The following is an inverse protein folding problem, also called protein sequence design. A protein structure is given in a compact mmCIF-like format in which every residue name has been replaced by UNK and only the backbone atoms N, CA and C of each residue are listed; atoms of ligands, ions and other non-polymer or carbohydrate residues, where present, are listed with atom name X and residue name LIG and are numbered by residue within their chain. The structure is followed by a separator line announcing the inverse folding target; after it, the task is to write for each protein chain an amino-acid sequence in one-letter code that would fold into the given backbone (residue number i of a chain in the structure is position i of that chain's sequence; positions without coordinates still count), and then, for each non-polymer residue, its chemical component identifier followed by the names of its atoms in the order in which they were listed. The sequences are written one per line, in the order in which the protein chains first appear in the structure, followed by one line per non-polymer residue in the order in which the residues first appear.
data_IF_804744996267
#
_entry.id   IF_804744996267
#
_cell.length_a   1.000
_cell.length_b   1.000
_cell.length_c   1.000
_cell.angle_alpha   90.00
_cell.angle_beta   90.00
_cell.angle_gamma   90.00
#
_symmetry.space_group_name_H-M   'P 1'
#
loop_
_entity.id
_entity.type
_entity.pdbx_description
1 polymer ?
#
# COMPACT_ATOMS: atom_id res chain seq x y z
N UNK A 1 -2.84 -46.77 38.48
CA UNK A 1 -3.03 -45.78 39.46
C UNK A 1 -1.97 -44.53 39.19
N UNK A 2 -2.13 -43.53 38.52
CA UNK A 2 -1.19 -42.41 37.90
C UNK A 2 -1.68 -41.52 39.20
N UNK A 3 -1.43 -40.92 40.68
CA UNK A 3 -1.70 -40.47 41.15
C UNK A 3 -2.41 -39.04 41.16
N UNK A 4 -3.14 -38.24 41.88
CA UNK A 4 -3.96 -37.04 41.31
C UNK A 4 -2.31 -36.13 41.58
N UNK A 5 -1.33 -36.49 42.37
CA UNK A 5 -0.05 -35.81 42.28
C UNK A 5 0.57 -35.47 41.43
N UNK A 6 0.46 -36.45 40.12
CA UNK A 6 1.36 -36.23 38.96
C UNK A 6 0.29 -35.60 38.11
N UNK A 7 -1.09 -35.02 38.24
CA UNK A 7 -2.13 -34.57 37.81
C UNK A 7 -1.55 -32.82 38.00
N UNK A 8 -2.02 -33.00 39.39
CA UNK A 8 -1.64 -31.40 40.03
C UNK A 8 0.01 -30.83 39.74
N UNK A 9 0.80 -31.43 40.08
CA UNK A 9 2.26 -31.54 39.42
C UNK A 9 2.29 -31.00 37.82
N UNK A 10 1.64 -31.35 36.97
CA UNK A 10 1.15 -30.86 35.22
C UNK A 10 0.97 -29.24 35.34
N UNK A 11 -0.92 -29.34 36.24
CA UNK A 11 -1.65 -28.07 36.26
C UNK A 11 -0.38 -26.89 36.44
N UNK A 12 0.23 -27.20 37.65
CA UNK A 12 0.84 -25.98 38.48
C UNK A 12 2.26 -25.44 37.07
N UNK A 13 3.05 -26.37 36.50
CA UNK A 13 3.97 -26.21 35.38
C UNK A 13 3.08 -25.38 34.41
N UNK A 14 2.21 -25.63 34.22
CA UNK A 14 1.38 -25.29 32.90
C UNK A 14 1.20 -23.81 33.57
N UNK A 15 0.55 -23.57 34.74
CA UNK A 15 0.36 -22.48 35.15
C UNK A 15 1.59 -21.10 35.63
N UNK A 16 2.48 -21.96 35.33
CA UNK A 16 3.63 -21.00 35.82
C UNK A 16 4.02 -20.54 34.04
N UNK A 17 4.49 -21.28 33.20
CA UNK A 17 4.58 -21.05 31.71
C UNK A 17 3.63 -20.52 31.44
N UNK A 18 2.15 -20.03 31.26
CA UNK A 18 1.58 -19.32 30.84
C UNK A 18 1.68 -17.76 31.54
N UNK A 19 1.91 -17.81 33.12
CA UNK A 19 2.61 -16.10 33.57
C UNK A 19 3.52 -15.90 33.19
N UNK A 20 4.56 -16.93 32.76
CA UNK A 20 5.95 -16.38 31.78
C UNK A 20 5.52 -15.70 30.20
N UNK A 21 4.94 -16.56 30.12
CA UNK A 21 4.87 -16.18 28.68
C UNK A 21 3.53 -15.06 28.65
N UNK A 22 2.56 -14.80 29.18
CA UNK A 22 2.13 -13.62 29.42
C UNK A 22 3.25 -12.26 29.67
N UNK A 23 3.84 -12.06 31.08
CA UNK A 23 4.87 -11.58 31.36
C UNK A 23 5.58 -11.20 30.05
N UNK A 24 5.97 -12.10 29.41
CA UNK A 24 7.18 -11.69 28.63
C UNK A 24 6.24 -10.83 27.66
N UNK A 25 5.34 -11.52 27.04
CA UNK A 25 4.22 -10.79 25.95
C UNK A 25 3.69 -9.34 26.43
N UNK A 26 3.52 -9.46 27.23
CA UNK A 26 3.34 -8.06 28.36
C UNK A 26 4.64 -6.94 28.09
N UNK A 27 5.66 -7.23 28.47
CA UNK A 27 7.04 -6.37 28.36
C UNK A 27 7.55 -6.09 26.68
N UNK A 28 7.13 -7.25 25.93
CA UNK A 28 7.62 -6.94 24.39
C UNK A 28 6.52 -5.99 23.90
N UNK A 29 5.41 -6.12 24.62
CA UNK A 29 4.09 -5.48 24.06
C UNK A 29 4.33 -3.55 24.13
N UNK A 30 5.00 -3.25 25.84
CA UNK A 30 5.40 -1.96 26.11
C UNK A 30 6.93 -1.63 25.42
N UNK A 31 7.20 -2.36 25.11
CA UNK A 31 8.55 -1.73 23.97
C UNK A 31 8.15 -1.59 22.73
N UNK A 32 7.47 -2.00 22.07
CA UNK A 32 7.02 -2.13 20.80
C UNK A 32 5.95 -1.26 20.65
N UNK A 33 4.78 -1.40 21.21
CA UNK A 33 3.71 0.12 21.45
C UNK A 33 4.04 1.40 22.34
N UNK A 34 3.77 2.46 21.58
CA UNK A 34 3.83 3.62 22.09
C UNK A 34 2.93 3.75 23.62
N UNK A 35 3.20 3.18 24.86
CA UNK A 35 2.52 2.89 25.49
C UNK A 35 1.28 3.91 26.27
N UNK A 36 1.59 4.93 26.18
CA UNK A 36 0.79 5.71 26.53
C UNK A 36 -0.46 6.16 25.34
N UNK A 37 -0.30 6.26 23.78
CA UNK A 37 -0.89 6.16 22.91
C UNK A 37 -1.93 4.69 23.09
N UNK A 38 -1.24 3.62 22.83
CA UNK A 38 -2.25 2.38 23.14
C UNK A 38 -2.91 2.26 23.95
N UNK A 39 -2.71 2.89 25.51
CA UNK A 39 -3.78 2.37 26.40
C UNK A 39 -4.54 3.39 26.20
N UNK A 40 -4.58 4.64 25.89
CA UNK A 40 -5.80 5.40 25.71
C UNK A 40 -6.64 4.93 24.37
N UNK A 41 -5.82 4.21 23.45
CA UNK A 41 -6.94 3.66 22.07
C UNK A 41 -7.38 2.72 22.61
N UNK A 42 -7.02 1.58 23.77
CA UNK A 42 -7.55 0.73 24.52
C UNK A 42 -8.62 0.93 25.40
N UNK A 43 -8.03 2.09 26.09
CA UNK A 43 -9.14 2.59 26.75
C UNK A 43 -10.46 3.54 26.32
N UNK A 44 -10.49 4.23 25.21
CA UNK A 44 -11.43 4.52 24.47
C UNK A 44 -12.08 3.46 23.67
N UNK A 45 -11.98 2.78 22.76
CA UNK A 45 -12.12 1.42 22.39
C UNK A 45 -13.11 0.41 23.51
N UNK A 46 -12.71 0.34 24.75
CA UNK A 46 -13.47 -0.18 25.53
C UNK A 46 -14.75 0.19 26.06
N UNK A 47 -14.86 1.44 25.74
CA UNK A 47 -15.98 2.68 25.86
C UNK A 47 -17.62 2.09 24.80
N UNK A 48 -16.51 1.83 23.92
CA UNK A 48 -17.66 1.17 22.79
C UNK A 48 -18.33 -0.12 23.15
N UNK A 49 -19.90 -0.01 22.52
CA UNK A 49 -20.83 -1.61 22.76
C UNK A 49 -20.13 -1.91 21.71
N UNK A 50 -20.13 -3.24 21.97
CA UNK A 50 -19.71 -4.65 21.15
C UNK A 50 -18.10 -4.86 21.08
N UNK A 51 -17.37 -3.72 21.03
CA UNK A 51 -15.65 -3.45 20.91
C UNK A 51 -15.03 -5.39 21.86
N UNK A 52 -15.58 -4.95 23.44
CA UNK A 52 -14.73 -6.02 24.03
C UNK A 52 -15.85 -7.37 23.38
N UNK A 53 -16.65 -7.95 23.17
CA UNK A 53 -17.33 -9.01 22.65
C UNK A 53 -16.28 -9.41 21.15
N UNK A 54 -16.14 -8.20 20.17
CA UNK A 54 -15.26 -8.25 19.15
C UNK A 54 -13.67 -8.87 19.69
N UNK A 55 -12.85 -8.07 20.75
CA UNK A 55 -11.78 -8.31 21.23
C UNK A 55 -11.68 -9.75 21.67
N UNK A 56 -12.85 -10.00 22.75
CA UNK A 56 -12.86 -11.58 23.08
C UNK A 56 -12.84 -12.58 21.92
N UNK A 57 -13.81 -12.28 21.36
CA UNK A 57 -13.63 -13.73 19.94
C UNK A 57 -12.81 -13.40 19.55
N UNK A 58 -12.34 -12.90 18.81
CA UNK A 58 -10.72 -12.53 18.38
C UNK A 58 -9.62 -13.31 19.24
N UNK A 59 -9.50 -12.73 20.20
CA UNK A 59 -8.35 -13.26 21.38
C UNK A 59 -8.96 -14.51 21.60
N UNK A 60 -9.83 -15.08 21.65
CA UNK A 60 -10.69 -16.50 22.00
C UNK A 60 -9.63 -17.35 20.39
N UNK A 61 -10.00 -16.73 19.45
CA UNK A 61 -9.98 -17.55 18.21
C UNK A 61 -8.08 -17.57 17.77
N UNK A 62 -7.43 -16.46 18.47
CA UNK A 62 -6.22 -16.24 18.22
C UNK A 62 -5.57 -17.24 19.39
N UNK A 63 -5.81 -17.48 20.14
CA UNK A 63 -5.04 -18.79 21.04
C UNK A 63 -5.90 -19.82 21.01
N UNK A 64 -6.96 -20.18 20.31
CA UNK A 64 -6.84 -21.67 19.45
C UNK A 64 -6.17 -21.99 18.64
N UNK A 65 -5.67 -20.82 17.85
CA UNK A 65 -4.75 -21.34 16.30
C UNK A 65 -3.96 -21.31 17.20
N UNK A 66 -2.96 -20.14 17.93
CA UNK A 66 -2.03 -20.53 18.69
C UNK A 66 -1.71 -21.90 19.15
N UNK A 67 -2.48 -22.78 19.93
CA UNK A 67 -2.58 -23.68 20.78
C UNK A 67 -2.57 -25.03 19.58
N UNK A 68 -3.39 -25.09 18.39
CA UNK A 68 -3.28 -25.52 17.40
C UNK A 68 -1.71 -25.71 16.66
N UNK A 69 -1.27 -24.31 16.39
CA UNK A 69 0.28 -24.50 16.33
C UNK A 69 0.93 -25.44 16.62
N UNK A 70 1.06 -24.96 18.26
CA UNK A 70 1.58 -25.30 19.60
C UNK A 70 1.63 -26.88 19.42
N UNK A 71 0.39 -27.46 18.86
CA UNK A 71 0.48 -29.02 19.34
C UNK A 71 0.99 -29.53 18.08
N UNK A 72 0.73 -28.78 16.64
CA UNK A 72 1.38 -29.52 15.89
C UNK A 72 2.68 -29.54 15.69
N UNK A 73 3.61 -28.60 16.05
CA UNK A 73 4.66 -28.34 16.40
C UNK A 73 5.28 -29.80 17.09
N UNK A 74 4.86 -29.69 18.56
CA UNK A 74 4.16 -30.80 19.60
C UNK A 74 4.84 -32.03 19.20
N UNK A 75 3.07 -32.09 18.01
CA UNK A 75 3.59 -33.77 16.95
C UNK A 75 4.50 -33.85 15.87
N UNK A 76 5.13 -32.91 15.22
CA UNK A 76 6.25 -32.94 14.58
C UNK A 76 7.32 -33.21 15.62
N UNK A 77 7.66 -32.78 16.60
CA UNK A 77 9.03 -32.94 17.55
C UNK A 77 9.00 -34.19 17.95
N UNK A 78 7.85 -34.99 18.05
CA UNK A 78 7.39 -36.45 19.02
C UNK A 78 7.42 -37.29 17.80
N UNK A 79 7.18 -36.73 16.50
CA UNK A 79 7.66 -37.74 14.92
C UNK A 79 9.29 -37.74 15.05
N UNK A 80 9.89 -36.95 15.49
CA UNK A 80 11.15 -36.38 14.95
C UNK A 80 12.18 -37.81 16.28
N UNK A 81 11.89 -37.22 17.23
CA UNK A 81 12.61 -38.12 18.10
C UNK A 81 11.91 -39.07 18.94
N UNK A 82 10.68 -39.87 18.62
CA UNK A 82 9.97 -41.27 18.32
C UNK A 82 10.51 -41.99 16.97
N UNK A 83 11.83 -41.51 16.18
CA UNK A 83 12.34 -41.70 15.13
C UNK A 83 13.21 -43.11 15.51
N UNK A 84 13.81 -42.66 16.53
CA UNK A 84 15.17 -42.97 16.92
C UNK A 84 14.88 -44.82 16.98
N UNK A 85 13.92 -45.64 16.54
CA UNK A 85 13.83 -47.20 16.55
C UNK A 85 13.35 -47.79 15.41
N UNK A 86 13.71 -47.14 13.86
CA UNK A 86 13.28 -48.15 12.54
C UNK A 86 14.02 -48.25 11.95
N UNK A 87 15.10 -49.66 12.26
CA UNK A 87 15.83 -49.29 10.99
C UNK A 87 15.79 -50.32 9.94
N UNK A 88 14.58 -49.77 9.25
CA UNK A 88 14.49 -50.57 7.54
C UNK A 88 14.14 -49.81 6.67
N UNK A 89 14.29 -48.27 6.71
CA UNK A 89 14.12 -47.78 5.40
C UNK A 89 14.76 -46.51 5.05
N UNK A 90 16.36 -46.85 5.18
CA UNK A 90 17.66 -45.77 4.63
C UNK A 90 17.82 -45.83 2.93
N UNK A 91 17.66 -46.81 2.84
CA UNK A 91 17.78 -46.95 1.33
C UNK A 91 16.59 -45.89 0.43
N UNK A 92 15.40 -46.27 0.21
CA UNK A 92 14.26 -45.68 -0.49
C UNK A 92 14.36 -44.73 0.05
N UNK A 93 14.20 -44.06 1.45
CA UNK A 93 14.44 -42.53 2.11
C UNK A 93 15.69 -41.85 1.12
N UNK A 94 16.56 -42.53 0.81
CA UNK A 94 18.17 -41.54 0.14
C UNK A 94 17.97 -40.91 -1.27
N UNK A 95 16.82 -41.84 -1.66
CA UNK A 95 16.98 -41.92 -3.12
C UNK A 95 16.13 -40.95 -3.49
N UNK A 96 14.90 -40.87 -2.43
CA UNK A 96 13.61 -39.51 -2.14
C UNK A 96 13.93 -38.91 -2.19
N UNK A 97 14.86 -38.66 -0.69
CA UNK A 97 15.65 -37.60 -0.03
C UNK A 97 16.23 -36.62 -1.37
N UNK A 98 16.99 -37.52 -1.90
CA UNK A 98 18.35 -36.84 -3.08
C UNK A 98 17.40 -35.94 -3.99
N UNK A 99 16.43 -37.29 -5.06
CA UNK A 99 15.42 -36.31 -5.92
C UNK A 99 14.68 -35.59 -5.42
N UNK A 100 13.90 -35.08 -3.99
CA UNK A 100 13.70 -33.75 -3.52
C UNK A 100 14.35 -32.74 -3.55
N UNK A 101 15.80 -33.27 -3.03
CA UNK A 101 16.84 -31.88 -3.22
C UNK A 101 17.10 -31.55 -4.29
N UNK A 102 17.27 -32.52 -5.43
CA UNK A 102 17.53 -31.79 -6.79
C UNK A 102 16.34 -31.22 -7.47
N UNK A 103 15.37 -31.67 -7.44
CA UNK A 103 13.89 -31.09 -7.82
C UNK A 103 13.91 -29.48 -7.14
N UNK A 104 14.06 -29.52 -5.40
CA UNK A 104 14.17 -27.74 -4.87
C UNK A 104 15.40 -27.24 -5.20
N UNK A 105 16.27 -27.46 -5.22
CA UNK A 105 17.34 -26.85 -6.09
C UNK A 105 17.46 -26.39 -7.13
N UNK A 106 16.56 -27.06 -8.33
CA UNK A 106 16.31 -26.62 -9.82
C UNK A 106 15.17 -25.50 -9.30
N UNK A 107 14.37 -25.99 -8.57
CA UNK A 107 13.20 -25.19 -8.47
C UNK A 107 13.53 -23.48 -7.47
N UNK A 108 14.89 -23.54 -6.66
CA UNK A 108 15.39 -22.17 -6.49
C UNK A 108 16.52 -21.89 -7.05
N UNK A 109 17.23 -21.99 -8.57
CA UNK A 109 17.83 -21.76 -9.30
C UNK A 109 17.12 -20.99 -10.37
N UNK A 110 15.34 -21.70 -11.05
CA UNK A 110 14.09 -21.35 -11.71
C UNK A 110 14.03 -20.48 -10.96
N UNK A 111 13.22 -20.36 -9.97
CA UNK A 111 12.10 -19.14 -9.20
C UNK A 111 12.88 -17.96 -9.54
N UNK A 112 13.36 -17.61 -9.12
CA UNK A 112 14.30 -15.89 -9.11
C UNK A 112 14.14 -15.29 -10.66
N UNK A 113 14.75 -16.40 -11.80
CA UNK A 113 14.50 -16.03 -13.21
C UNK A 113 12.96 -15.75 -13.78
N UNK A 114 11.76 -16.78 -13.33
CA UNK A 114 10.44 -16.61 -13.19
C UNK A 114 9.94 -16.04 -12.98
N UNK A 115 10.34 -15.29 -11.28
CA UNK A 115 9.97 -14.05 -10.86
C UNK A 115 10.28 -12.54 -11.35
N UNK A 116 11.93 -12.31 -11.47
CA UNK A 116 12.43 -11.85 -12.52
C UNK A 116 11.83 -11.08 -13.86
N UNK A 117 11.23 -12.05 -14.52
CA UNK A 117 10.34 -12.07 -15.71
C UNK A 117 9.33 -11.75 -15.57
N UNK A 118 8.01 -12.10 -14.84
CA UNK A 118 7.17 -11.95 -14.25
C UNK A 118 6.76 -10.59 -14.23
N UNK A 119 7.41 -9.91 -13.06
CA UNK A 119 7.70 -8.82 -12.36
C UNK A 119 8.25 -8.05 -13.24
N UNK A 120 9.09 -8.21 -14.23
CA UNK A 120 9.56 -7.34 -15.67
C UNK A 120 8.25 -7.05 -16.34
N UNK A 121 7.60 -8.15 -16.70
CA UNK A 121 6.63 -8.52 -17.68
C UNK A 121 5.11 -7.43 -16.82
N UNK A 122 5.14 -7.34 -15.86
CA UNK A 122 3.85 -6.93 -15.38
C UNK A 122 4.64 -5.14 -15.54
N UNK A 123 5.66 -5.19 -14.41
CA UNK A 123 6.03 -3.57 -14.88
C UNK A 123 5.72 -2.59 -15.86
N UNK A 124 6.63 -3.84 -17.12
CA UNK A 124 6.44 -3.10 -18.40
C UNK A 124 5.10 -2.83 -18.97
N UNK A 125 4.07 -3.71 -18.70
CA UNK A 125 2.81 -3.26 -18.52
C UNK A 125 2.32 -1.88 -18.10
N UNK A 126 2.47 -1.41 -17.07
CA UNK A 126 1.93 -0.63 -15.97
C UNK A 126 2.79 0.39 -17.22
N UNK A 127 4.18 0.44 -17.19
CA UNK A 127 4.87 1.22 -18.35
C UNK A 127 4.25 1.88 -19.53
N UNK A 128 3.61 0.60 -20.13
CA UNK A 128 3.22 1.06 -21.12
C UNK A 128 0.97 1.57 -21.01
N UNK A 129 0.78 1.36 -19.96
CA UNK A 129 -0.40 2.04 -19.80
C UNK A 129 0.02 3.75 -19.17
N UNK A 130 1.18 3.72 -18.67
CA UNK A 130 1.36 5.34 -18.06
C UNK A 130 1.61 5.65 -19.65
N UNK A 131 2.40 4.86 -20.74
CA UNK A 131 2.69 5.50 -21.56
C UNK A 131 1.25 6.20 -22.82
N UNK A 132 0.32 5.33 -22.40
CA UNK A 132 -0.97 5.71 -23.27
C UNK A 132 -1.88 7.00 -22.61
N UNK A 133 -2.04 6.74 -20.95
CA UNK A 133 -2.55 7.58 -20.32
C UNK A 133 -2.09 9.14 -20.31
N UNK A 134 0.23 9.01 -21.09
CA UNK A 134 0.58 10.39 -21.19
C UNK A 134 -0.17 11.15 -22.44
N UNK A 135 -1.03 10.46 -23.30
CA UNK A 135 -1.56 11.22 -24.76
C UNK A 135 -2.38 11.70 -24.46
N UNK A 136 -3.16 11.19 -23.23
CA UNK A 136 -4.35 11.30 -22.67
C UNK A 136 -3.95 13.04 -21.84
N UNK A 137 -3.12 13.03 -21.08
CA UNK A 137 -2.32 13.96 -20.19
C UNK A 137 -1.77 15.30 -20.69
N UNK A 138 -0.81 15.02 -22.00
CA UNK A 138 -0.63 15.93 -22.80
C UNK A 138 -2.08 16.93 -22.97
N UNK A 139 -3.04 16.30 -24.04
CA UNK A 139 -4.01 16.74 -24.18
C UNK A 139 -4.63 17.54 -22.97
N UNK A 140 -4.88 17.12 -21.73
CA UNK A 140 -6.02 17.52 -21.05
C UNK A 140 -5.25 18.82 -20.34
N UNK A 141 -3.63 18.90 -20.33
CA UNK A 141 -2.24 19.56 -19.59
C UNK A 141 -2.97 21.26 -20.76
N UNK A 142 -2.59 20.72 -22.27
CA UNK A 142 -2.78 21.77 -23.00
C UNK A 142 -3.56 22.24 -23.57
N UNK A 143 -5.05 21.49 -23.14
CA UNK A 143 -6.53 22.48 -22.98
C UNK A 143 -6.43 23.17 -21.77
N UNK A 144 -5.75 22.75 -20.97
CA UNK A 144 -6.24 23.41 -19.51
C UNK A 144 -4.79 24.79 -19.80
N UNK A 145 -4.19 25.00 -20.58
CA UNK A 145 -3.26 25.96 -20.34
C UNK A 145 -4.26 26.95 -21.54
N UNK A 146 -4.57 26.65 -22.87
CA UNK A 146 -5.62 26.74 -23.88
C UNK A 146 -6.70 27.64 -23.12
N UNK A 147 -6.88 27.01 -22.25
CA UNK A 147 -8.33 27.74 -21.61
C UNK A 147 -8.38 28.87 -21.05
N UNK A 148 -6.93 28.77 -20.32
CA UNK A 148 -6.87 29.54 -18.63
C UNK A 148 -5.97 30.67 -19.15
N UNK A 149 -5.04 30.31 -20.18
CA UNK A 149 -4.03 31.36 -20.24
C UNK A 149 -5.21 32.88 -20.56
N UNK A 150 -5.91 32.99 -21.60
CA UNK A 150 -6.50 34.00 -22.19
C UNK A 150 -7.27 35.03 -21.16
N UNK A 151 -7.79 34.52 -20.06
CA UNK A 151 -8.01 35.07 -19.06
C UNK A 151 -8.18 35.70 -17.92
N UNK A 152 -8.48 37.06 -17.96
CA UNK A 152 -8.46 38.13 -17.59
C UNK A 152 -8.08 37.87 -15.77
N UNK A 153 -6.92 38.01 -15.37
CA UNK A 153 -6.85 37.75 -13.86
C UNK A 153 -6.43 36.73 -13.64
N UNK A 154 -5.90 35.74 -14.53
CA UNK A 154 -5.01 34.43 -14.02
C UNK A 154 -4.15 34.22 -14.04
N UNK A 155 -3.55 33.87 -12.69
CA UNK A 155 -1.68 34.25 -13.09
C UNK A 155 -1.15 32.43 -13.41
N UNK A 156 0.12 32.87 -13.86
CA UNK A 156 0.93 32.01 -14.22
C UNK A 156 0.86 30.60 -13.51
N UNK A 157 0.66 30.96 -12.43
CA UNK A 157 1.01 29.98 -11.22
C UNK A 157 -0.26 29.30 -11.21
N UNK A 158 -1.46 29.74 -11.22
CA UNK A 158 -3.13 29.14 -11.06
C UNK A 158 -2.89 28.67 -12.56
N UNK A 159 -2.07 28.61 -13.75
CA UNK A 159 -2.60 27.97 -14.89
C UNK A 159 -1.69 26.63 -14.54
N UNK A 160 -0.29 26.86 -13.93
CA UNK A 160 0.46 25.79 -13.62
C UNK A 160 -0.43 24.77 -13.01
N UNK A 161 -0.54 25.17 -11.52
CA UNK A 161 -1.93 23.96 -10.87
C UNK A 161 -2.70 23.56 -11.27
N UNK A 162 -4.11 23.97 -11.92
CA UNK A 162 -4.96 23.76 -12.98
C UNK A 162 -4.23 22.58 -13.63
N UNK A 163 -3.24 22.70 -14.50
CA UNK A 163 -2.65 21.91 -15.45
C UNK A 163 -1.97 20.64 -14.87
N UNK A 164 -1.38 20.91 -13.61
CA UNK A 164 -0.54 19.88 -12.74
C UNK A 164 -2.22 18.77 -12.06
N UNK A 165 -3.21 19.64 -12.04
CA UNK A 165 -4.33 18.94 -11.02
C UNK A 165 -4.82 17.86 -12.46
N UNK A 166 -5.03 18.49 -13.97
CA UNK A 166 -5.49 17.61 -15.33
C UNK A 166 -4.37 16.55 -15.38
N UNK A 167 -3.26 16.31 -15.22
CA UNK A 167 -2.24 16.12 -15.64
C UNK A 167 -2.26 14.63 -14.46
N UNK A 168 -2.34 14.92 -13.37
CA UNK A 168 -2.47 13.85 -11.86
C UNK A 168 -3.74 13.34 -12.13
N UNK A 169 -4.77 13.63 -12.45
CA UNK A 169 -6.23 13.04 -12.60
C UNK A 169 -6.05 12.02 -13.43
N UNK A 170 -5.36 12.10 -15.06
CA UNK A 170 -5.04 11.37 -15.89
C UNK A 170 -3.82 10.14 -15.11
N UNK A 171 -3.02 10.51 -14.48
CA UNK A 171 -2.03 9.39 -14.26
C UNK A 171 -2.63 8.99 -13.19
N UNK A 172 -3.71 9.32 -12.07
CA UNK A 172 -4.52 8.34 -10.94
C UNK A 172 -4.83 6.96 -11.52
N UNK A 173 -4.70 6.17 -12.21
CA UNK A 173 -5.18 4.78 -11.89
C UNK A 173 -3.21 4.30 -12.41
N UNK A 174 -2.21 4.68 -12.57
CA UNK A 174 -1.24 3.78 -12.39
C UNK A 174 -0.29 4.70 -11.35
N UNK A 175 -1.17 5.32 -10.56
CA UNK A 175 -0.87 5.87 -8.85
C UNK A 175 -0.51 4.83 -8.25
N UNK A 176 0.30 4.38 -7.25
CA UNK A 176 0.38 3.38 -6.35
C UNK A 176 -0.85 3.77 -5.52
N UNK A 177 -1.63 2.33 -4.70
CA UNK A 177 -2.58 2.96 -4.18
C UNK A 177 -2.29 2.86 -2.48
N UNK A 178 -1.60 2.39 -2.20
CA UNK A 178 -0.74 3.10 -0.42
C UNK A 178 0.03 4.24 -0.37
N UNK A 179 -0.58 5.55 -0.64
CA UNK A 179 -0.11 6.94 -0.44
C UNK A 179 -0.29 7.23 1.01
N UNK A 180 0.45 7.56 1.57
CA UNK A 180 -0.52 8.04 3.49
C UNK A 180 -0.53 9.63 3.29
N UNK A 181 -1.96 9.77 2.79
CA UNK A 181 -2.44 10.98 2.93
C UNK A 181 -2.30 11.84 5.03
N UNK A 182 -3.03 12.91 4.71
CA UNK A 182 -2.63 13.62 5.95
C UNK A 182 -3.74 13.37 6.59
N UNK A 183 -4.05 12.22 7.65
CA UNK A 183 -4.96 11.51 8.20
C UNK A 183 -5.31 13.01 9.10
N UNK A 184 -6.41 12.73 9.99
CA UNK A 184 -7.28 13.98 10.75
C UNK A 184 -6.65 14.17 11.94
N UNK A 185 -5.67 13.82 12.28
CA UNK A 185 -4.51 14.17 13.29
C UNK A 185 -3.32 14.97 12.75
N UNK A 186 -3.30 15.44 11.69
CA UNK A 186 -2.14 16.40 10.63
C UNK A 186 -1.05 15.41 10.39
N UNK A 187 -1.17 14.11 10.59
CA UNK A 187 0.15 13.59 10.18
C UNK A 187 -0.19 12.75 9.18
N UNK A 188 0.55 13.40 7.88
CA UNK A 188 0.84 12.48 6.18
C UNK A 188 1.43 13.64 5.74
N UNK A 189 1.84 13.06 4.33
CA UNK A 189 2.22 13.53 2.94
C UNK A 189 1.36 14.63 2.18
N UNK A 190 0.09 15.21 2.17
CA UNK A 190 -0.68 16.21 2.04
C UNK A 190 -0.22 17.20 2.23
N UNK A 191 1.49 17.84 2.29
CA UNK A 191 1.89 19.20 2.85
C UNK A 191 2.29 20.28 1.26
N UNK A 192 1.95 19.50 0.08
CA UNK A 192 2.29 19.71 -0.97
C UNK A 192 0.76 20.23 -1.86
N UNK A 193 0.02 19.80 -1.30
CA UNK A 193 -1.15 19.88 -1.57
C UNK A 193 -1.83 21.32 -2.38
N UNK A 194 -2.32 21.65 -3.01
CA UNK A 194 -2.96 23.07 -3.53
C UNK A 194 -4.77 23.35 -3.18
N UNK A 195 -5.14 23.97 -2.64
CA UNK A 195 -6.49 24.40 -2.21
C UNK A 195 -7.48 23.78 -3.13
N UNK A 196 -6.79 23.74 -4.61
CA UNK A 196 -7.94 23.08 -5.65
C UNK A 196 -7.95 21.61 -5.44
N UNK A 197 -6.30 21.02 -5.10
CA UNK A 197 -6.18 19.91 -5.11
C UNK A 197 -6.86 19.04 -4.61
N UNK A 198 -6.91 19.85 -3.00
CA UNK A 198 -7.71 19.12 -2.30
C UNK A 198 -9.57 19.65 -2.62
N UNK A 199 -9.69 20.66 -3.45
CA UNK A 199 -11.29 20.38 -3.59
C UNK A 199 -11.38 19.16 -4.56
N UNK A 200 -10.43 18.69 -5.76
CA UNK A 200 -10.64 18.05 -6.66
C UNK A 200 -11.19 16.37 -6.08
N UNK A 201 -9.32 16.25 -4.66
CA UNK A 201 -9.71 15.10 -3.83
C UNK A 201 -10.68 14.82 -3.39
N UNK A 202 -11.69 15.93 -2.84
CA UNK A 202 -12.88 15.94 -2.16
C UNK A 202 -14.45 15.61 -3.49
N UNK A 203 -13.84 15.93 -4.50
CA UNK A 203 -14.84 15.34 -5.63
C UNK A 203 -14.70 14.15 -6.06
N UNK A 204 -13.49 13.40 -5.96
CA UNK A 204 -13.23 11.91 -5.89
C UNK A 204 -14.07 11.07 -4.73
N UNK A 205 -14.04 12.13 -3.39
CA UNK A 205 -14.52 10.82 -2.28
C UNK A 205 -15.65 10.81 -2.43
N UNK A 206 -17.00 11.29 -3.47
CA UNK A 206 -17.90 10.43 -3.27
C UNK A 206 -18.76 10.38 -1.79
N UNK A 207 -18.89 11.75 -1.36
CA UNK A 207 -20.22 12.10 -0.39
C UNK A 207 -20.40 11.08 0.68
N UNK A 208 -19.76 10.21 1.08
CA UNK A 208 -19.49 8.92 2.20
C UNK A 208 -18.77 9.62 3.19
N UNK A 209 -18.83 10.35 4.21
CA UNK A 209 -18.28 10.51 5.61
C UNK A 209 -18.74 9.39 6.06
N UNK A 210 -17.75 8.13 6.07
CA UNK A 210 -17.99 7.09 7.04
C UNK A 210 -16.64 7.50 7.94
N UNK A 211 -16.92 7.27 9.18
CA UNK A 211 -16.55 8.01 9.85
C UNK A 211 -15.17 6.75 10.85
N UNK A 212 -15.39 5.38 9.80
CA UNK A 212 -14.52 4.16 9.50
C UNK A 212 -13.50 5.13 8.83
N UNK A 213 -13.88 5.79 7.79
CA UNK A 213 -12.26 6.23 7.16
C UNK A 213 -11.92 7.44 7.30
N UNK A 214 -12.15 8.06 8.30
CA UNK A 214 -11.40 9.05 9.11
C UNK A 214 -10.93 8.09 10.17
N UNK A 215 -10.86 7.18 10.94
CA UNK A 215 -10.19 6.56 11.78
C UNK A 215 -8.97 5.57 10.90
N UNK A 216 -9.01 5.29 9.58
CA UNK A 216 -8.32 4.33 8.81
C UNK A 216 -7.22 4.93 8.16
N UNK A 217 -7.91 6.37 7.67
CA UNK A 217 -7.15 7.57 7.27
C UNK A 217 -5.85 8.15 8.50
N UNK A 218 -6.80 8.17 9.81
CA UNK A 218 -6.17 8.52 10.59
C UNK A 218 -5.00 7.71 11.51
N UNK A 219 -4.79 6.27 10.92
CA UNK A 219 -4.13 5.48 11.94
C UNK A 219 -3.24 5.04 10.46
N UNK A 220 -1.47 4.87 10.88
CA UNK A 220 -1.10 4.17 9.79
C UNK A 220 -1.52 2.73 10.37
N UNK A 221 -2.21 2.11 10.00
CA UNK A 221 -2.58 0.75 10.24
C UNK A 221 -2.64 0.86 9.08
N UNK A 222 -1.19 -0.02 8.82
CA UNK A 222 -1.56 -0.92 7.16
C UNK A 222 -3.30 -1.97 7.83
N UNK A 223 -3.96 -2.05 6.93
CA UNK A 223 -5.26 -2.48 6.54
C UNK A 223 -4.85 -3.97 7.28
N UNK A 224 -5.07 -4.15 8.88
CA UNK A 224 -4.71 -5.21 8.75
C UNK A 224 -4.90 -6.43 8.22
N UNK A 225 -3.66 -7.50 7.55
CA UNK A 225 -3.54 -8.76 7.00
C UNK A 225 -4.85 -9.33 7.23
N UNK A 226 -6.21 -9.43 7.51
CA UNK A 226 -7.14 -10.14 7.38
C UNK A 226 -7.31 -10.82 6.31
N UNK A 227 -7.68 -12.61 6.50
CA UNK A 227 -8.17 -12.79 5.23
C UNK A 227 -8.64 -12.78 4.28
N UNK A 228 -9.43 -11.41 4.67
CA UNK A 228 -10.46 -10.78 3.51
C UNK A 228 -9.87 -9.75 2.96
N UNK A 229 -8.56 -9.40 3.87
CA UNK A 229 -7.85 -8.21 2.77
C UNK A 229 -6.71 -8.25 2.05
N UNK A 230 -6.56 -9.55 1.96
CA UNK A 230 -5.72 -9.96 0.90
C UNK A 230 -6.21 -10.58 -0.28
N UNK A 231 -7.39 -10.84 -0.70
CA UNK A 231 -7.79 -11.22 -1.96
C UNK A 231 -7.98 -10.68 -3.09
N UNK A 232 -7.53 -10.85 -4.02
CA UNK A 232 -7.26 -10.42 -5.32
C UNK A 232 -8.19 -9.90 -6.04
N UNK A 233 -9.56 -10.14 -5.30
CA UNK A 233 -10.96 -9.40 -5.94
C UNK A 233 -11.08 -8.22 -5.24
N UNK A 234 -10.66 -7.84 -4.06
CA UNK A 234 -10.63 -6.46 -3.03
C UNK A 234 -9.25 -5.80 -4.35
N UNK A 235 -8.55 -6.20 -4.93
CA UNK A 235 -7.64 -5.55 -5.61
C UNK A 235 -8.35 -5.40 -7.06
N UNK A 236 -10.02 -6.09 -6.93
CA UNK A 236 -10.51 -5.71 -8.49
C UNK A 236 -11.77 -4.97 -7.91
N UNK A 237 -12.01 -4.21 -6.62
CA UNK A 237 -13.16 -3.27 -6.39
C UNK A 237 -14.53 -3.87 -5.72
N UNK A 238 -14.31 -4.78 -4.46
CA UNK A 238 -15.89 -4.58 -3.76
C UNK A 238 -15.98 -3.37 -2.61
N UNK A 239 -16.37 -2.68 -3.42
CA UNK A 239 -17.26 -1.35 -2.74
C UNK A 239 -16.96 -0.68 -1.31
N UNK A 240 -15.97 -0.86 -0.54
CA UNK A 240 -16.07 0.39 0.36
C UNK A 240 -14.57 0.80 0.39
N UNK A 241 -13.56 0.58 -0.23
CA UNK A 241 -12.25 1.40 -0.17
C UNK A 241 -11.97 1.97 -1.25
N UNK A 242 -13.29 2.30 -2.59
CA UNK A 242 -12.80 2.56 -3.75
C UNK A 242 -12.22 4.29 -3.49
N UNK A 243 -13.20 4.81 -2.90
CA UNK A 243 -12.78 6.13 -2.42
C UNK A 243 -11.97 6.76 -2.30
N UNK A 244 -11.41 6.09 -0.77
CA UNK A 244 -10.05 6.40 -0.08
C UNK A 244 -9.21 5.92 -1.01
N UNK A 245 -8.58 5.09 -2.04
CA UNK A 245 -8.04 4.81 -2.57
C UNK A 245 -7.86 5.77 -4.20
N UNK A 246 -8.82 5.95 -3.95
CA UNK A 246 -8.63 6.97 -5.52
C UNK A 246 -8.26 8.15 -4.79
N UNK A 247 -8.44 8.67 -3.81
CA UNK A 247 -7.52 10.18 -3.14
C UNK A 247 -6.71 10.01 -2.73
N UNK A 248 -6.00 8.47 -2.36
CA UNK A 248 -4.78 8.07 -2.07
C UNK A 248 -3.94 8.30 -3.42
N UNK A 249 -4.16 7.80 -4.26
CA UNK A 249 -3.81 7.93 -5.63
C UNK A 249 -3.66 8.89 -6.76
N UNK A 250 -4.78 10.01 -6.36
CA UNK A 250 -4.69 11.21 -6.62
C UNK A 250 -3.61 11.88 -5.99
N UNK A 251 -3.37 12.31 -4.79
CA UNK A 251 -2.67 12.82 -4.02
C UNK A 251 -1.50 12.38 -4.47
N UNK A 252 -1.06 11.35 -4.23
CA UNK A 252 0.67 10.55 -4.63
C UNK A 252 0.81 11.21 -6.41
N UNK A 253 -0.83 11.14 -7.20
CA UNK A 253 0.20 11.58 -8.56
C UNK A 253 -0.20 13.20 -8.95
N UNK A 254 -0.74 13.78 -7.98
CA UNK A 254 -0.24 14.82 -8.40
C UNK A 254 1.19 15.28 -7.30
N UNK A 255 1.28 15.22 -6.25
CA UNK A 255 2.90 15.28 -5.62
C UNK A 255 3.90 14.98 -6.85
N UNK A 256 3.68 13.50 -7.47
CA UNK A 256 4.57 12.80 -8.67
C UNK A 256 4.45 13.80 -9.60
N UNK A 257 3.49 14.38 -9.91
CA UNK A 257 3.55 15.66 -11.22
C UNK A 257 4.44 16.85 -10.66
N UNK A 258 5.22 17.63 -11.73
CA UNK A 258 5.46 19.40 -11.77
C UNK A 258 5.19 19.76 -13.04
N UNK A 259 4.86 20.63 -13.24
CA UNK A 259 4.62 21.38 -13.96
C UNK A 259 5.92 22.81 -14.15
N UNK A 260 6.58 22.27 -15.24
CA UNK A 260 8.18 23.30 -15.23
C UNK A 260 8.02 24.65 -15.58
N UNK A 261 6.91 24.86 -16.80
CA UNK A 261 6.56 26.06 -17.99
C UNK A 261 5.53 26.11 -18.00
N UNK A 262 5.17 27.47 -18.60
CA UNK A 262 3.57 27.82 -19.49
C UNK A 262 3.92 27.71 -20.36
N UNK A 263 3.88 27.77 -21.69
CA UNK A 263 4.33 28.01 -22.64
C UNK A 263 3.25 29.19 -23.31
N UNK A 264 3.49 30.00 -23.64
CA UNK A 264 2.34 31.21 -24.49
C UNK A 264 3.54 31.79 -26.10
N UNK A 265 4.38 31.65 -26.50
CA UNK A 265 4.53 31.87 -27.61
C UNK A 265 5.04 31.25 -28.82
N UNK A 266 5.09 32.38 -30.12
CA UNK A 266 5.21 31.69 -31.39
C UNK A 266 4.17 31.19 -31.78
N UNK A 267 2.59 32.03 -31.21
CA UNK A 267 0.67 31.33 -31.72
C UNK A 267 0.77 29.70 -31.30
N UNK A 268 1.22 29.38 -30.30
CA UNK A 268 1.02 28.46 -29.39
C UNK A 268 1.01 28.27 -27.68
N UNK A 269 0.28 27.89 -27.12
CA UNK A 269 -0.55 27.82 -25.95
C UNK A 269 -0.36 26.54 -24.81
N UNK A 270 0.35 26.20 -24.03
CA UNK A 270 0.47 24.84 -23.50
C UNK A 270 1.31 25.40 -22.28
N UNK A 271 2.13 23.84 -21.54
CA UNK A 271 2.89 23.71 -20.50
C UNK A 271 3.81 22.45 -20.78
N UNK A 272 5.15 22.17 -19.83
CA UNK A 272 5.62 21.31 -19.79
C UNK A 272 5.84 20.78 -18.59
N UNK A 273 5.33 19.79 -18.51
CA UNK A 273 5.41 19.25 -17.17
C UNK A 273 6.09 17.62 -17.41
N UNK A 274 6.22 17.35 -15.65
CA UNK A 274 7.20 15.94 -15.79
C UNK A 274 6.26 14.94 -14.47
N UNK A 275 6.45 14.02 -15.40
CA UNK A 275 5.55 12.69 -13.77
C UNK A 275 6.26 11.79 -13.31
N UNK A 276 6.53 11.64 -12.00
CA UNK A 276 7.16 10.18 -11.43
C UNK A 276 6.78 9.07 -11.54
N UNK A 277 6.91 8.59 -12.36
CA UNK A 277 6.03 6.96 -12.67
C UNK A 277 6.02 5.75 -11.50
N UNK A 278 5.81 5.49 -10.57
CA UNK A 278 6.36 4.57 -9.89
C UNK A 278 6.43 3.19 -10.01
N UNK A 279 7.66 3.00 -9.67
CA UNK A 279 7.76 1.00 -10.36
C UNK A 279 7.75 0.47 -8.97
N UNK A 280 6.35 0.02 -9.33
CA UNK A 280 5.65 -0.94 -8.52
C UNK A 280 6.33 -2.41 -8.11
N UNK A 281 7.30 -3.19 -9.02
CA UNK A 281 7.61 -4.68 -8.93
C UNK A 281 9.25 -4.51 -8.14
N UNK A 282 9.14 -5.45 -6.92
CA UNK A 282 10.26 -5.00 -6.33
C UNK A 282 11.68 -5.86 -6.65
N UNK A 283 11.71 -6.41 -7.35
CA UNK A 283 12.76 -6.94 -8.04
C UNK A 283 13.30 -6.33 -9.13
N UNK A 284 12.26 -5.23 -9.99
CA UNK A 284 12.65 -4.70 -11.61
C UNK A 284 12.91 -3.16 -11.38
N UNK A 285 12.34 -2.80 -9.97
CA UNK A 285 12.19 -1.17 -9.19
C UNK A 285 13.85 -0.75 -9.68
N UNK A 286 14.72 -1.18 -9.70
CA UNK A 286 15.98 -0.45 -9.93
C UNK A 286 16.57 -0.67 -11.18
N UNK A 287 15.96 -1.59 -12.04
CA UNK A 287 15.76 -1.66 -13.68
C UNK A 287 15.02 -0.84 -14.37
N UNK A 288 14.24 -0.44 -13.63
CA UNK A 288 13.56 0.39 -14.81
C UNK A 288 13.26 2.22 -14.06
N UNK A 289 14.00 2.56 -13.14
CA UNK A 289 13.87 3.77 -12.23
C UNK A 289 15.17 3.96 -11.34
N UNK A 290 14.89 5.25 -11.17
CA UNK A 290 15.80 5.91 -10.59
C UNK A 290 15.19 6.17 -8.64
N UNK A 291 15.81 6.37 -7.84
CA UNK A 291 15.63 6.89 -6.49
C UNK A 291 14.78 8.13 -6.15
N UNK A 292 13.80 8.43 -5.94
CA UNK A 292 13.03 9.55 -5.86
C UNK A 292 12.10 9.60 -4.85
N UNK A 293 12.03 10.88 -4.16
CA UNK A 293 11.14 11.54 -3.05
C UNK A 293 10.09 11.44 -3.53
N UNK A 294 8.86 10.95 -3.54
CA UNK A 294 7.42 11.94 -3.85
C UNK A 294 6.82 11.62 -2.35
N UNK A 295 6.63 13.26 -1.80
CA UNK A 295 5.82 13.61 -0.38
C UNK A 295 6.70 12.90 0.48
N UNK A 296 6.26 11.46 1.10
CA UNK A 296 6.79 11.11 2.32
C UNK A 296 7.27 9.37 1.78
N UNK A 297 7.25 9.55 0.37
CA UNK A 297 7.16 8.46 0.01
C UNK A 297 8.91 7.92 -0.93
N UNK A 298 9.82 7.71 -0.94
CA UNK A 298 10.90 7.42 -1.27
C UNK A 298 11.14 5.92 -1.66
N UNK A 299 11.14 5.57 -3.18
CA UNK A 299 11.29 4.76 -3.65
C UNK A 299 11.79 4.62 -5.53
N UNK A 300 11.21 3.58 -6.10
CA UNK A 300 11.54 3.80 -7.66
C UNK A 300 10.75 4.41 -8.29
N UNK A 301 11.71 5.26 -9.38
CA UNK A 301 10.78 6.34 -10.30
C UNK A 301 11.08 6.11 -11.66
N UNK A 302 10.31 6.49 -12.71
CA UNK A 302 10.78 6.66 -14.06
C UNK A 302 10.07 8.32 -14.46
N UNK A 303 10.94 8.86 -14.44
CA UNK A 303 10.53 10.21 -15.60
C UNK A 303 10.15 10.34 -16.94
N UNK A 304 8.85 11.02 -16.74
CA UNK A 304 7.95 11.04 -17.51
C UNK A 304 8.20 12.30 -18.46
N UNK A 305 8.70 13.44 -19.10
CA UNK A 305 8.95 14.47 -19.01
C UNK A 305 8.39 14.92 -20.81
N UNK A 306 6.95 15.88 -20.70
CA UNK A 306 6.28 16.15 -21.99
C UNK A 306 6.11 17.99 -22.27
N UNK A 307 6.43 18.77 -23.15
CA UNK A 307 6.04 19.46 -23.63
C UNK A 307 4.52 20.06 -24.74
N UNK A 308 3.59 19.91 -23.80
CA UNK A 308 2.43 19.98 -24.36
C UNK A 308 1.23 21.00 -24.44
N UNK A 309 1.24 21.03 -26.01
CA UNK A 309 1.11 22.68 -26.84
C UNK A 309 0.14 22.45 -27.49
N UNK A 310 -1.05 23.52 -27.72
CA UNK A 310 -1.96 23.20 -28.83
C UNK A 310 -1.80 25.12 -29.33
N UNK A 311 -2.24 24.93 -30.71
CA UNK A 311 -1.84 26.45 -31.37
C UNK A 311 -3.14 27.25 -30.70
N UNK A 312 -2.17 28.79 -30.68
CA UNK A 312 -3.22 29.37 -29.50
C UNK A 312 -4.47 30.21 -30.33
N UNK A 313 -5.67 30.34 -29.41
CA UNK A 313 -6.82 30.79 -29.70
C UNK A 313 -6.63 31.92 -30.64
N UNK A 314 -7.81 31.96 -31.93
CA UNK A 314 -7.46 33.05 -32.38
C UNK A 314 -8.38 34.12 -32.02
N UNK A 315 -7.92 34.87 -30.95
CA UNK A 315 -8.75 36.06 -30.37
C UNK A 315 -9.44 37.11 -31.43
N UNK A 316 -10.46 36.64 -31.14
CA UNK A 316 -11.53 38.23 -31.29
C UNK A 316 -12.37 38.60 -29.97
N UNK A 317 -11.73 39.16 -29.49
CA UNK A 317 -12.65 40.41 -28.72
C UNK A 317 -12.23 41.92 -28.79
N UNK A 318 -13.35 42.12 -29.18
CA UNK A 318 -13.31 43.21 -30.09
C UNK A 318 -14.31 43.06 -31.15
N UNK A 319 -15.50 43.48 -30.98
CA UNK A 319 -16.08 44.33 -31.87
C UNK A 319 -16.96 45.18 -30.29
N UNK A 320 -17.20 46.73 -30.63
CA UNK A 320 -17.80 47.46 -29.89
C UNK A 320 -19.26 46.70 -30.01
#
# INVERSE_FOLDING_TARGET
MRSAAQWSARWTRGGFHLIGVLLVCGLVSCVVADAPLTLRLVAASWQHEGVPRAVALGGAIQLGLSACVWALLMIVWALFTSSGTRPMARTSQRALRAARGTVITETLIVIPIVLLLIFGLAQLAINNIAGVLNQVAYFQAARTAWVWAPEPGISEAEIKDRARIAVALTFTPVAPGNYQTTGYFGVGGDGGLSERALDAREIMRERYFSIEDAIIGALPLEPSADANDTSFDRALDSSTNYATRATQKFTHAYLATEIEEVINTGGEVGVSYSFLLHQAMPLVGGIFGETHTVGTRSAKYMTLSYRATMPAQPYRVGRP
#
